data_IF_555712337139
#
_entry.id   IF_555712337139
#
_cell.length_a   1.000
_cell.length_b   1.000
_cell.length_c   1.000
_cell.angle_alpha   90.00
_cell.angle_beta   90.00
_cell.angle_gamma   90.00
#
_symmetry.space_group_name_H-M   'P 1'
#
loop_
_entity.id
_entity.type
_entity.pdbx_description
1 polymer ?
#
# COMPACT_ATOMS: atom_id res chain seq x y z
N UNK A 1 -4.07 -5.52 -24.55
CA UNK A 1 -4.76 -5.65 -23.05
C UNK A 1 -3.76 -5.12 -21.87
N UNK A 2 -3.15 -4.25 -21.74
CA UNK A 2 -2.15 -3.76 -20.50
C UNK A 2 -2.59 -2.69 -20.21
N UNK A 3 -2.62 -1.46 -20.31
CA UNK A 3 -3.28 -0.41 -20.33
C UNK A 3 -3.45 -0.03 -18.78
N UNK A 4 -4.49 -0.41 -18.27
CA UNK A 4 -5.52 -0.23 -17.09
C UNK A 4 -4.55 -0.72 -16.04
N UNK A 5 -2.89 -1.32 -16.05
CA UNK A 5 -2.65 -1.21 -14.94
C UNK A 5 -1.10 -0.62 -14.98
N UNK A 6 -1.07 0.03 -15.91
CA UNK A 6 0.47 0.75 -16.29
C UNK A 6 -0.43 2.26 -15.65
N UNK A 7 -1.56 2.64 -15.82
CA UNK A 7 -2.25 3.85 -15.96
C UNK A 7 -2.16 4.37 -14.43
N UNK A 8 -2.67 2.64 -13.46
CA UNK A 8 -2.62 2.60 -12.17
C UNK A 8 -1.46 2.96 -11.15
N UNK A 9 -0.84 2.71 -12.27
CA UNK A 9 1.16 2.17 -11.34
C UNK A 9 1.09 0.77 -11.25
N UNK A 10 2.11 0.46 -11.25
CA UNK A 10 2.85 -0.87 -10.59
C UNK A 10 4.16 -0.34 -9.40
N UNK A 11 4.07 -1.45 -8.99
CA UNK A 11 5.51 -1.25 -7.72
C UNK A 11 6.69 -1.34 -8.26
N UNK A 12 7.73 -0.55 -8.83
CA UNK A 12 8.76 -0.36 -9.31
C UNK A 12 9.77 -1.83 -8.66
N UNK A 13 9.99 -2.11 -7.02
CA UNK A 13 10.56 -3.22 -6.18
C UNK A 13 9.73 -4.52 -6.93
N UNK A 14 8.95 -4.91 -7.60
CA UNK A 14 8.31 -5.94 -8.00
C UNK A 14 9.05 -6.57 -9.46
N UNK A 15 9.80 -5.71 -10.03
CA UNK A 15 9.42 -6.13 -11.09
C UNK A 15 10.97 -7.22 -11.60
N UNK A 16 11.92 -7.39 -10.44
CA UNK A 16 13.07 -8.34 -10.49
C UNK A 16 12.26 -9.62 -10.07
N UNK A 17 11.62 -9.79 -8.96
CA UNK A 17 10.42 -10.90 -8.55
C UNK A 17 9.51 -11.39 -9.60
N UNK A 18 9.04 -10.21 -10.57
CA UNK A 18 8.13 -10.74 -11.46
C UNK A 18 9.02 -11.87 -12.45
N UNK A 19 9.94 -11.01 -12.90
CA UNK A 19 10.69 -11.46 -13.67
C UNK A 19 11.91 -13.16 -12.82
N UNK A 20 11.88 -12.92 -12.41
CA UNK A 20 12.32 -14.46 -11.88
C UNK A 20 11.10 -15.55 -11.67
N UNK A 21 10.13 -14.91 -11.29
CA UNK A 21 9.01 -15.74 -11.42
C UNK A 21 8.53 -16.42 -13.06
N UNK A 22 8.66 -15.47 -13.77
CA UNK A 22 8.29 -15.52 -15.02
C UNK A 22 8.92 -16.66 -15.72
N UNK A 23 10.69 -16.20 -15.66
CA UNK A 23 11.63 -17.39 -15.61
C UNK A 23 12.05 -18.77 -15.44
N UNK A 24 11.46 -18.65 -14.13
CA UNK A 24 11.03 -19.75 -13.35
C UNK A 24 9.91 -20.76 -14.55
N UNK A 25 8.53 -20.50 -14.58
CA UNK A 25 7.67 -21.13 -15.15
C UNK A 25 8.02 -21.26 -16.39
N UNK A 26 9.04 -20.92 -17.05
CA UNK A 26 9.30 -20.99 -18.37
C UNK A 26 10.13 -22.20 -18.52
N UNK A 27 11.19 -22.64 -17.55
CA UNK A 27 11.41 -23.51 -16.96
C UNK A 27 10.24 -25.14 -16.83
N UNK A 28 9.90 -24.45 -15.95
CA UNK A 28 9.06 -25.78 -15.31
C UNK A 28 7.85 -26.11 -16.63
N UNK A 29 7.58 -24.83 -17.60
CA UNK A 29 7.14 -25.50 -18.85
C UNK A 29 7.75 -26.43 -19.78
N UNK A 30 8.83 -26.53 -19.60
CA UNK A 30 9.67 -26.79 -20.71
C UNK A 30 10.03 -26.14 -22.13
N UNK A 31 9.32 -24.59 -21.45
CA UNK A 31 9.23 -23.84 -23.04
C UNK A 31 10.94 -23.08 -23.41
N UNK A 32 11.68 -23.34 -22.40
CA UNK A 32 12.47 -22.89 -22.59
C UNK A 32 14.03 -23.01 -21.74
N UNK A 33 14.98 -22.43 -21.85
CA UNK A 33 16.03 -22.69 -20.78
C UNK A 33 16.38 -20.78 -20.27
N UNK A 34 16.43 -20.87 -19.03
CA UNK A 34 17.13 -19.70 -18.27
C UNK A 34 18.50 -19.54 -18.13
N UNK A 35 18.90 -18.69 -18.84
CA UNK A 35 19.99 -18.25 -18.37
C UNK A 35 20.44 -17.38 -18.02
N UNK A 36 21.97 -16.95 -17.06
CA UNK A 36 22.39 -16.34 -15.69
C UNK A 36 22.28 -14.71 -16.31
N UNK A 37 22.22 -13.91 -15.81
CA UNK A 37 21.99 -12.60 -15.80
C UNK A 37 21.01 -11.73 -16.16
N UNK A 38 21.23 -10.64 -15.30
CA UNK A 38 19.77 -9.71 -15.26
C UNK A 38 20.50 -8.20 -15.69
N UNK A 39 20.06 -7.39 -16.40
CA UNK A 39 20.20 -6.03 -16.96
C UNK A 39 18.79 -5.01 -16.04
N UNK A 40 19.16 -4.77 -14.75
CA UNK A 40 18.07 -3.77 -13.91
C UNK A 40 18.45 -2.29 -13.88
N UNK A 41 17.55 -1.26 -14.67
CA UNK A 41 18.02 -0.02 -15.02
C UNK A 41 16.96 0.86 -13.93
N UNK A 42 17.59 1.05 -12.81
CA UNK A 42 16.46 1.65 -11.81
C UNK A 42 17.48 3.16 -10.98
N UNK A 43 17.84 3.69 -11.70
CA UNK A 43 18.99 5.29 -11.29
C UNK A 43 18.51 5.81 -10.11
N UNK A 44 16.90 6.20 -9.60
CA UNK A 44 16.37 6.69 -8.60
C UNK A 44 15.27 5.83 -8.06
N UNK A 45 15.57 5.62 -6.80
CA UNK A 45 14.94 5.13 -6.06
C UNK A 45 13.64 4.97 -5.71
N UNK A 46 12.50 4.65 -5.46
CA UNK A 46 11.51 5.02 -4.99
C UNK A 46 11.36 5.13 -3.73
N UNK A 47 10.98 5.65 -2.89
CA UNK A 47 10.93 6.16 -1.05
C UNK A 47 9.37 5.96 -0.96
N UNK A 48 9.51 5.29 0.33
CA UNK A 48 8.17 4.90 1.12
C UNK A 48 7.70 6.81 1.33
N UNK A 49 6.60 6.73 1.39
CA UNK A 49 5.58 7.75 1.47
C UNK A 49 6.07 8.20 3.06
N UNK A 50 5.46 9.08 4.04
CA UNK A 50 5.30 9.31 5.22
C UNK A 50 4.64 9.85 5.55
N UNK A 51 3.28 9.97 6.05
CA UNK A 51 2.25 10.59 6.95
C UNK A 51 1.55 10.73 8.23
N UNK A 52 1.86 11.73 8.65
CA UNK A 52 2.15 12.53 9.87
C UNK A 52 0.41 11.70 10.60
N UNK A 53 -0.09 10.48 11.71
CA UNK A 53 -0.86 10.09 11.95
C UNK A 53 -1.01 11.07 13.52
N UNK A 54 -2.64 11.37 13.58
CA UNK A 54 -3.26 11.78 14.38
C UNK A 54 -4.78 11.40 14.37
N UNK A 55 -4.92 10.20 14.89
CA UNK A 55 -6.01 9.46 15.54
C UNK A 55 -7.47 9.60 15.85
N UNK A 56 -7.47 11.04 16.57
CA UNK A 56 -8.01 12.00 16.50
C UNK A 56 -8.75 12.84 15.29
N UNK A 57 -7.55 13.31 14.64
CA UNK A 57 -8.23 13.77 13.22
C UNK A 57 -9.08 12.73 12.42
N UNK A 58 -8.25 11.53 12.64
CA UNK A 58 -8.47 10.28 11.67
C UNK A 58 -10.30 10.02 11.74
N UNK A 59 -10.27 10.02 13.24
CA UNK A 59 -11.96 9.62 13.91
C UNK A 59 -12.98 11.03 13.62
N UNK A 60 -12.27 12.60 13.78
CA UNK A 60 -12.97 13.09 13.35
C UNK A 60 -13.91 13.56 12.17
N UNK A 61 -12.79 12.97 11.15
CA UNK A 61 -13.12 13.01 10.14
C UNK A 61 -13.99 12.06 9.79
N UNK A 62 -14.51 10.88 10.44
CA UNK A 62 -14.87 9.65 10.31
C UNK A 62 -16.64 10.11 10.87
N UNK A 63 -16.58 11.19 12.07
CA UNK A 63 -17.74 10.82 13.02
C UNK A 63 -17.16 9.87 13.66
N UNK A 64 -16.17 9.07 14.23
CA UNK A 64 -16.20 7.51 14.65
C UNK A 64 -15.70 7.86 16.09
N UNK A 65 -15.35 6.52 16.96
CA UNK A 65 -14.23 6.65 17.86
C UNK A 65 -14.01 5.09 17.92
N UNK A 66 -12.77 5.15 17.19
CA UNK A 66 -12.25 3.76 16.50
C UNK A 66 -11.03 3.57 17.51
N UNK A 67 -10.58 3.15 18.04
CA UNK A 67 -9.59 3.19 19.22
C UNK A 67 -8.07 3.00 18.43
N UNK A 68 -7.44 3.28 18.98
CA UNK A 68 -5.86 3.34 18.10
C UNK A 68 -5.18 2.10 18.01
N UNK A 69 -5.67 1.49 19.02
CA UNK A 69 -4.98 -0.23 18.70
C UNK A 69 -6.24 -0.94 17.31
N UNK A 70 -6.61 -0.66 17.51
CA UNK A 70 -7.80 -1.50 16.18
C UNK A 70 -7.54 -0.15 14.95
N UNK A 71 -7.10 0.80 14.87
CA UNK A 71 -5.99 1.02 13.73
C UNK A 71 -4.84 1.02 13.38
N UNK A 72 -4.17 0.57 14.58
CA UNK A 72 -2.82 -0.33 14.26
C UNK A 72 -2.78 -1.53 13.95
N UNK A 73 -3.84 -2.37 13.91
CA UNK A 73 -4.06 -3.61 13.66
C UNK A 73 -4.94 -3.45 12.35
N UNK A 74 -5.26 -2.44 11.76
CA UNK A 74 -5.98 -1.80 10.16
C UNK A 74 -4.68 -1.84 9.96
N UNK A 75 -3.81 -0.91 9.97
CA UNK A 75 -2.44 -0.63 9.00
C UNK A 75 -1.65 -1.82 8.92
N UNK A 76 -1.27 -2.99 10.26
CA UNK A 76 -0.37 -4.27 10.14
C UNK A 76 -1.19 -5.00 8.94
N UNK A 77 -2.96 -4.89 8.80
CA UNK A 77 -3.58 -5.87 7.72
C UNK A 77 -3.01 -5.69 6.34
N UNK A 78 -2.70 -4.05 6.29
CA UNK A 78 -2.21 -3.42 5.37
C UNK A 78 -0.50 -2.86 5.01
N UNK A 79 -0.02 -3.92 5.46
CA UNK A 79 1.73 -3.25 5.52
C UNK A 79 2.02 -2.24 5.44
N UNK A 80 1.33 -1.15 6.28
CA UNK A 80 1.40 0.46 6.76
C UNK A 80 2.61 -0.19 7.89
N UNK A 81 3.22 0.70 8.17
CA UNK A 81 3.89 0.53 9.09
C UNK A 81 3.97 1.56 10.10
N UNK A 82 4.62 2.12 11.51
CA UNK A 82 4.51 3.17 12.12
C UNK A 82 5.83 3.62 12.93
N UNK A 83 5.90 4.56 12.38
CA UNK A 83 7.09 4.92 13.27
C UNK A 83 6.30 6.01 14.76
N UNK A 84 7.06 5.34 15.57
CA UNK A 84 6.64 6.03 17.07
C UNK A 84 7.41 7.38 17.48
N UNK A 85 8.42 7.40 16.98
CA UNK A 85 9.54 8.69 17.40
C UNK A 85 9.31 9.70 16.26
N UNK A 86 8.45 9.35 14.79
CA UNK A 86 8.31 10.78 14.25
C UNK A 86 6.73 10.89 14.26
N UNK A 87 6.09 10.07 15.08
CA UNK A 87 4.45 10.18 14.87
C UNK A 87 3.89 9.90 13.47
N UNK A 88 4.70 8.88 12.23
CA UNK A 88 4.17 9.10 10.87
C UNK A 88 3.59 7.17 10.69
N UNK A 89 3.06 7.28 9.64
CA UNK A 89 2.86 5.98 9.37
C UNK A 89 3.48 6.21 7.73
N UNK A 90 4.05 5.06 7.60
CA UNK A 90 5.57 4.63 6.44
C UNK A 90 4.37 3.76 5.51
N UNK A 91 4.10 4.50 4.33
CA UNK A 91 3.67 3.93 3.16
C UNK A 91 4.36 2.99 2.48
N UNK A 92 4.24 1.10 2.33
CA UNK A 92 4.74 0.97 0.94
C UNK A 92 4.63 1.42 -0.17
N UNK A 93 5.97 1.55 -1.17
CA UNK A 93 5.73 1.87 -2.47
C UNK A 93 4.48 0.88 -3.63
N UNK A 94 4.13 0.36 -3.09
CA UNK A 94 2.93 -0.14 -3.98
C UNK A 94 1.69 0.08 -3.63
N UNK A 95 1.58 1.41 -2.22
CA UNK A 95 0.17 1.77 -2.55
C UNK A 95 -0.07 3.24 -2.87
N UNK A 96 0.07 3.28 -3.71
CA UNK A 96 0.16 4.56 -4.90
C UNK A 96 -0.94 5.85 -4.41
N UNK A 97 -1.97 4.58 -3.94
CA UNK A 97 -3.25 5.71 -3.69
C UNK A 97 -3.79 6.51 -1.85
N UNK A 98 -2.21 6.12 -1.27
CA UNK A 98 -2.35 6.57 -0.05
C UNK A 98 -1.45 7.64 0.13
N UNK A 99 -1.37 8.91 -0.09
CA UNK A 99 -0.87 10.25 0.03
C UNK A 99 -1.40 11.07 0.90
N UNK A 100 -2.42 11.20 1.98
CA UNK A 100 -3.11 12.05 2.41
C UNK A 100 -3.39 11.26 3.45
N UNK A 101 -3.47 12.28 4.90
CA UNK A 101 -4.57 11.90 6.13
C UNK A 101 -5.88 11.00 5.27
N UNK A 102 -6.58 11.91 4.62
CA UNK A 102 -8.05 11.24 4.15
C UNK A 102 -8.17 9.69 3.75
N UNK A 103 -7.10 9.79 2.90
CA UNK A 103 -6.85 8.03 2.23
C UNK A 103 -6.65 7.40 3.60
N UNK A 104 -5.63 7.57 4.29
CA UNK A 104 -5.97 6.97 5.66
C UNK A 104 -6.74 6.74 6.27
N UNK A 105 -7.84 7.62 6.77
CA UNK A 105 -9.22 7.57 7.06
C UNK A 105 -10.37 6.97 6.25
N UNK A 106 -9.98 6.50 4.77
CA UNK A 106 -11.01 5.85 4.40
C UNK A 106 -10.38 4.17 4.41
N UNK A 107 -9.32 4.07 5.05
CA UNK A 107 -8.90 2.86 5.17
C UNK A 107 -9.36 2.69 6.49
N UNK A 108 -9.41 2.93 7.44
CA UNK A 108 -10.03 2.98 8.56
C UNK A 108 -10.94 2.88 8.69
N UNK A 109 -12.02 3.79 7.75
CA UNK A 109 -13.48 3.53 7.45
C UNK A 109 -13.73 2.42 7.01
N UNK A 110 -12.53 1.66 6.13
CA UNK A 110 -13.18 0.30 5.35
C UNK A 110 -12.94 -0.80 5.71
N UNK A 111 -12.06 -0.81 7.20
CA UNK A 111 -11.77 -1.72 7.74
C UNK A 111 -13.13 -2.33 8.90
N UNK A 112 -13.32 -0.43 9.04
CA UNK A 112 -14.03 -0.80 10.83
C UNK A 112 -15.89 -0.57 9.68
N UNK A 113 -16.31 -0.59 8.64
CA UNK A 113 -17.11 -0.78 8.20
C UNK A 113 -18.30 0.77 7.70
N UNK A 114 -18.21 0.80 6.50
CA UNK A 114 -19.07 2.04 6.52
C UNK A 114 -20.47 2.14 7.19
N UNK A 115 -20.80 1.02 7.26
CA UNK A 115 -22.14 1.13 8.36
C UNK A 115 -21.91 1.26 9.62
N UNK A 116 -21.29 1.51 10.28
CA UNK A 116 -20.94 1.97 11.62
C UNK A 116 -20.65 3.60 11.61
N UNK A 117 -20.46 4.05 10.16
CA UNK A 117 -20.07 5.34 10.21
C UNK A 117 -21.60 6.00 10.28
N UNK A 118 -21.56 7.04 11.11
CA UNK A 118 -23.04 7.92 11.39
C UNK A 118 -23.16 8.47 10.21
N UNK A 119 -24.29 8.28 9.43
CA UNK A 119 -24.93 9.47 8.76
C UNK A 119 -25.40 10.64 8.92
N UNK A 120 -24.77 11.72 9.20
CA UNK A 120 -25.27 13.26 9.42
C UNK A 120 -25.49 13.40 8.40
N UNK A 121 -27.13 14.46 7.83
CA UNK A 121 -27.22 14.74 6.85
C UNK A 121 -26.78 16.16 7.19
N UNK A 122 -26.51 16.86 6.58
CA UNK A 122 -25.61 18.70 6.59
C UNK A 122 -27.07 19.52 7.28
#
# INVERSE_FOLDING_TARGET
>A
MHQAKFEKGLDPENAMAAMDRACQLIEELGAGEVVGGAVDIYPVKKECRRIVFEPERVNKLLGTNVSVDDMMDYFKRLEIEYDKESNELIIPTFRQDLIRTADIAEEVARFYGYDNIPTTLP
#
